data_IF_005266297476
#
_entry.id   IF_005266297476
#
_cell.length_a   1.000
_cell.length_b   1.000
_cell.length_c   1.000
_cell.angle_alpha   90.00
_cell.angle_beta   90.00
_cell.angle_gamma   90.00
#
_symmetry.space_group_name_H-M   'P 1'
#
loop_
_entity.id
_entity.type
_entity.pdbx_description
1 polymer ?
#
# COMPACT_ATOMS: atom_id res chain seq x y z
N UNK A 1 -12.42 -19.50 51.41
CA UNK A 1 -11.23 -20.79 51.69
C UNK A 1 -12.18 -21.65 50.96
N UNK A 2 -11.69 -22.33 50.05
CA UNK A 2 -11.31 -23.10 49.13
C UNK A 2 -10.51 -24.49 49.52
N UNK A 3 -10.88 -26.00 50.06
CA UNK A 3 -10.06 -26.94 50.59
C UNK A 3 -10.01 -27.67 49.23
N UNK A 4 -8.63 -27.95 49.49
CA UNK A 4 -7.79 -28.35 48.16
C UNK A 4 -7.01 -29.68 48.53
N UNK A 5 -8.46 -30.66 48.13
CA UNK A 5 -7.93 -32.47 48.47
C UNK A 5 -7.10 -32.79 47.17
N UNK A 6 -5.59 -32.99 47.65
CA UNK A 6 -4.80 -33.62 46.59
C UNK A 6 -4.57 -34.94 47.24
N UNK A 7 -5.00 -36.03 46.36
CA UNK A 7 -5.20 -37.71 46.71
C UNK A 7 -4.11 -38.47 45.28
N UNK A 8 -3.03 -38.52 46.20
CA UNK A 8 -1.55 -39.27 45.64
C UNK A 8 -1.72 -40.97 45.25
N UNK A 9 -1.99 -40.68 43.79
CA UNK A 9 -2.15 -42.13 43.71
C UNK A 9 -1.06 -42.95 43.33
N UNK A 10 -0.36 -43.93 43.65
CA UNK A 10 1.05 -44.75 43.58
C UNK A 10 0.68 -45.71 42.33
N UNK A 11 1.14 -45.90 41.14
CA UNK A 11 1.13 -46.68 40.24
C UNK A 11 0.12 -46.61 39.11
N UNK A 12 0.89 -46.13 37.62
CA UNK A 12 -0.07 -46.33 36.29
C UNK A 12 -0.08 -45.54 35.69
N UNK A 13 0.59 -45.08 34.27
CA UNK A 13 0.90 -44.99 32.83
C UNK A 13 -0.05 -43.52 32.99
N UNK A 14 0.92 -42.77 33.18
CA UNK A 14 0.31 -41.21 32.28
C UNK A 14 -0.11 -41.32 30.75
N UNK A 15 -1.15 -41.65 30.46
CA UNK A 15 -1.13 -41.31 28.39
C UNK A 15 -1.84 -39.93 28.96
N UNK A 16 -0.73 -39.27 28.15
CA UNK A 16 -1.19 -37.57 27.77
C UNK A 16 -1.79 -37.67 26.62
N UNK A 17 -3.26 -37.65 26.91
CA UNK A 17 -3.91 -37.76 25.86
C UNK A 17 -3.77 -36.12 24.84
N UNK A 18 -3.12 -35.48 24.50
CA UNK A 18 -3.35 -34.22 23.74
C UNK A 18 -4.69 -33.92 23.45
N UNK A 19 -5.38 -33.48 23.39
CA UNK A 19 -7.07 -32.71 23.03
C UNK A 19 -6.46 -32.13 21.99
N UNK A 20 -6.71 -32.57 20.53
CA UNK A 20 -6.29 -31.98 19.53
C UNK A 20 -7.46 -30.53 19.57
N UNK A 21 -7.06 -29.53 19.54
CA UNK A 21 -8.01 -28.27 19.84
C UNK A 21 -8.72 -28.61 18.67
N UNK A 22 -9.91 -28.37 18.20
CA UNK A 22 -10.90 -27.53 17.12
C UNK A 22 -10.21 -26.59 16.22
N UNK A 23 -9.72 -26.17 14.87
CA UNK A 23 -9.55 -24.80 14.71
C UNK A 23 -10.43 -24.13 15.13
N UNK A 24 -10.46 -22.92 15.23
CA UNK A 24 -11.31 -21.98 15.52
C UNK A 24 -11.95 -21.30 14.10
N UNK A 25 -12.81 -21.49 13.89
CA UNK A 25 -13.86 -21.25 12.59
C UNK A 25 -13.28 -19.18 12.22
N UNK A 26 -12.38 -19.86 10.98
CA UNK A 26 -11.87 -18.86 10.53
C UNK A 26 -13.11 -17.61 10.61
N UNK A 27 -13.20 -16.49 11.55
CA UNK A 27 -13.70 -15.47 11.26
C UNK A 27 -13.51 -14.75 9.60
N UNK A 28 -15.00 -15.33 9.27
CA UNK A 28 -15.17 -14.94 7.53
C UNK A 28 -14.62 -12.63 7.10
N UNK A 29 -14.77 -12.72 5.97
CA UNK A 29 -14.56 -11.28 5.81
C UNK A 29 -15.48 -10.60 6.73
N UNK A 30 -14.34 -9.60 7.14
CA UNK A 30 -14.54 -8.43 8.26
C UNK A 30 -14.80 -7.39 7.77
N UNK A 31 -14.86 -7.56 6.06
CA UNK A 31 -15.83 -5.88 5.48
C UNK A 31 -17.13 -6.04 5.04
N UNK A 32 -18.21 -5.48 4.77
CA UNK A 32 -19.29 -5.57 4.11
C UNK A 32 -18.87 -5.55 2.52
N UNK A 33 -19.62 -6.64 2.06
CA UNK A 33 -19.19 -7.32 0.40
C UNK A 33 -19.85 -5.78 -0.18
N UNK A 34 -18.62 -4.81 -0.39
CA UNK A 34 -19.15 -4.00 -1.52
C UNK A 34 -18.33 -4.51 -3.35
N UNK A 35 -19.85 -4.48 -3.57
CA UNK A 35 -20.13 -4.44 -5.45
C UNK A 35 -20.42 -3.54 -5.99
N UNK A 36 -18.93 -3.46 -6.28
CA UNK A 36 -18.69 -1.47 -7.34
C UNK A 36 -19.68 -2.27 -8.28
N UNK A 37 -20.11 -1.93 -9.43
CA UNK A 37 -20.97 -1.90 -10.77
C UNK A 37 -19.69 -2.48 -11.63
N UNK A 38 -19.78 -2.82 -13.11
CA UNK A 38 -18.93 -2.37 -13.61
C UNK A 38 -18.65 -1.01 -14.08
N UNK A 39 -19.88 -0.98 -14.32
CA UNK A 39 -20.03 0.68 -15.15
C UNK A 39 -19.11 1.79 -13.64
N UNK A 40 -19.53 2.17 -12.84
CA UNK A 40 -18.70 2.73 -11.78
C UNK A 40 -17.25 2.63 -12.23
N UNK A 41 -16.74 1.33 -11.96
CA UNK A 41 -15.08 0.70 -12.13
C UNK A 41 -14.71 1.08 -13.71
N UNK A 42 -15.27 1.39 -14.91
CA UNK A 42 -14.83 1.40 -16.04
C UNK A 42 -14.92 3.26 -15.88
N UNK A 43 -15.47 3.60 -15.36
CA UNK A 43 -15.52 5.32 -15.07
C UNK A 43 -13.99 5.77 -14.26
N UNK A 44 -13.82 5.04 -13.01
CA UNK A 44 -13.25 5.54 -12.20
C UNK A 44 -11.60 5.17 -12.60
N UNK A 45 -11.61 4.04 -13.22
CA UNK A 45 -10.53 3.48 -14.19
C UNK A 45 -10.19 4.65 -15.50
N UNK A 46 -11.13 4.98 -16.19
CA UNK A 46 -10.78 6.65 -17.23
C UNK A 46 -10.80 7.74 -16.33
N UNK A 47 -10.67 8.06 -15.24
CA UNK A 47 -10.66 8.83 -14.76
C UNK A 47 -9.02 9.12 -14.25
N UNK A 48 -8.62 7.75 -13.44
CA UNK A 48 -7.31 7.32 -13.16
C UNK A 48 -6.31 7.93 -14.21
N UNK A 49 -6.76 7.03 -15.50
CA UNK A 49 -5.95 6.99 -16.85
C UNK A 49 -5.46 8.54 -17.01
N UNK A 50 -6.98 9.41 -17.17
CA UNK A 50 -6.97 10.39 -17.95
C UNK A 50 -5.54 11.34 -16.86
N UNK A 51 -6.12 11.49 -15.43
CA UNK A 51 -4.77 11.71 -14.41
C UNK A 51 -3.90 11.48 -14.69
N UNK A 52 -2.99 9.99 -14.72
CA UNK A 52 -1.97 9.49 -15.15
C UNK A 52 -1.25 10.10 -16.14
N UNK A 53 -1.98 9.84 -17.23
CA UNK A 53 -1.73 10.74 -18.28
C UNK A 53 -1.17 12.57 -18.29
N UNK A 54 -2.07 13.22 -17.84
CA UNK A 54 -1.54 14.37 -17.43
C UNK A 54 -0.57 14.44 -16.46
N UNK A 55 -0.30 13.57 -16.01
CA UNK A 55 0.82 13.54 -14.77
C UNK A 55 2.16 13.01 -15.53
N UNK A 56 2.05 12.16 -16.17
CA UNK A 56 2.91 11.59 -17.43
C UNK A 56 3.55 13.00 -18.56
N UNK A 57 2.92 13.67 -18.88
CA UNK A 57 3.04 14.36 -19.74
C UNK A 57 3.91 15.19 -19.28
N UNK A 58 3.38 16.08 -18.06
CA UNK A 58 5.01 16.92 -17.66
C UNK A 58 6.27 16.06 -16.88
N UNK A 59 6.09 14.58 -16.46
CA UNK A 59 7.63 14.18 -16.13
C UNK A 59 8.20 14.49 -17.14
N UNK A 60 7.80 13.46 -18.52
CA UNK A 60 8.10 13.69 -19.85
C UNK A 60 8.85 14.58 -20.07
N UNK A 61 8.23 15.84 -19.90
CA UNK A 61 8.72 17.05 -20.27
C UNK A 61 9.93 17.14 -19.36
N UNK A 62 9.76 17.27 -18.20
CA UNK A 62 10.97 17.51 -17.10
C UNK A 62 12.53 16.49 -17.23
N UNK A 63 11.58 14.83 -17.18
CA UNK A 63 12.72 14.28 -17.16
C UNK A 63 14.08 14.11 -17.41
N UNK A 64 14.19 14.85 -18.99
CA UNK A 64 15.70 15.09 -19.70
C UNK A 64 16.57 15.87 -18.85
N UNK A 65 16.00 16.87 -18.29
CA UNK A 65 17.03 17.83 -18.06
C UNK A 65 17.15 17.22 -16.36
N UNK A 66 16.90 16.32 -15.92
CA UNK A 66 16.43 16.25 -14.48
C UNK A 66 17.42 14.47 -14.15
N UNK A 67 17.42 13.89 -15.16
CA UNK A 67 17.39 12.69 -15.41
C UNK A 67 19.06 12.41 -15.13
N UNK A 68 20.25 13.40 -15.35
CA UNK A 68 21.35 13.58 -15.53
C UNK A 68 21.81 13.78 -13.75
N UNK A 69 20.96 14.25 -13.36
CA UNK A 69 21.65 15.09 -11.67
C UNK A 69 20.61 13.91 -10.41
N UNK A 70 19.83 13.41 -11.19
CA UNK A 70 19.01 12.74 -10.05
C UNK A 70 18.17 11.65 -10.22
N UNK A 71 19.17 10.70 -11.10
CA UNK A 71 18.81 9.06 -11.52
C UNK A 71 18.41 8.74 -10.45
N UNK A 72 18.10 7.81 -10.29
CA UNK A 72 17.35 6.85 -9.38
C UNK A 72 16.23 7.51 -8.25
N UNK A 73 16.13 8.91 -8.43
CA UNK A 73 15.90 9.52 -7.47
C UNK A 73 13.85 9.63 -7.73
N UNK A 74 13.05 9.93 -6.77
CA UNK A 74 11.68 10.28 -7.14
C UNK A 74 11.00 11.62 -7.31
N UNK A 75 10.41 11.83 -8.43
CA UNK A 75 9.90 13.24 -8.19
C UNK A 75 7.93 13.03 -7.94
N UNK A 76 7.51 13.53 -7.34
CA UNK A 76 6.28 14.05 -7.41
C UNK A 76 5.26 15.23 -8.27
N UNK A 77 4.65 14.78 -9.30
CA UNK A 77 4.12 15.30 -9.88
C UNK A 77 2.54 15.49 -9.65
N UNK A 78 2.04 17.41 -8.94
CA UNK A 78 0.98 18.00 -9.67
C UNK A 78 0.54 18.01 -10.92
N UNK A 79 -0.63 17.65 -11.24
CA UNK A 79 -1.11 17.80 -12.82
C UNK A 79 -1.69 19.10 -13.57
N UNK A 80 -2.43 19.90 -12.39
CA UNK A 80 -3.02 21.33 -12.41
C UNK A 80 -1.89 22.28 -12.82
N UNK A 81 -1.13 22.30 -11.55
CA UNK A 81 -0.24 23.19 -11.50
C UNK A 81 1.19 23.27 -12.21
N UNK A 82 1.40 21.95 -12.77
CA UNK A 82 2.24 21.72 -13.34
C UNK A 82 3.84 21.18 -12.42
N UNK A 83 3.92 22.29 -10.98
CA UNK A 83 4.76 21.71 -10.01
C UNK A 83 4.93 20.69 -9.92
N UNK A 84 6.46 20.32 -9.23
CA UNK A 84 7.05 18.75 -9.00
C UNK A 84 7.72 19.25 -7.87
N UNK A 85 8.09 18.33 -7.26
CA UNK A 85 8.79 17.72 -5.97
C UNK A 85 9.67 16.68 -5.77
N UNK A 86 10.69 16.73 -5.79
CA UNK A 86 11.92 15.82 -5.92
C UNK A 86 12.60 15.42 -4.29
N UNK A 87 12.75 13.83 -4.30
CA UNK A 87 13.56 13.20 -3.51
C UNK A 87 14.40 11.95 -3.53
N UNK A 88 15.30 11.99 -2.60
CA UNK A 88 15.85 10.48 -2.52
C UNK A 88 14.81 9.13 -2.59
N UNK A 89 14.40 9.91 -1.62
CA UNK A 89 13.26 8.65 -1.12
C UNK A 89 11.55 8.92 -1.66
N UNK A 90 11.33 7.66 -1.70
CA UNK A 90 9.64 7.88 -2.16
C UNK A 90 8.87 8.19 -1.57
N UNK A 91 8.79 7.73 -0.15
CA UNK A 91 7.97 8.12 0.89
C UNK A 91 8.00 9.52 1.10
N UNK A 92 9.25 10.18 1.53
CA UNK A 92 9.38 11.83 1.62
C UNK A 92 9.04 12.78 0.67
N UNK A 93 8.76 11.86 -1.00
CA UNK A 93 8.50 12.56 -2.03
C UNK A 93 6.77 12.80 -1.44
N UNK A 94 6.43 11.46 -1.46
CA UNK A 94 4.92 11.12 -1.04
C UNK A 94 4.40 12.20 -0.50
N UNK A 95 5.01 12.58 0.70
CA UNK A 95 4.82 13.16 2.20
C UNK A 95 4.86 14.90 1.54
N UNK A 96 5.61 15.12 0.87
CA UNK A 96 5.99 16.71 0.99
C UNK A 96 5.16 16.89 -0.43
N UNK A 97 4.38 16.19 -1.40
CA UNK A 97 3.31 16.28 -2.24
C UNK A 97 2.07 17.00 -1.42
N UNK A 98 1.88 15.74 -0.65
CA UNK A 98 0.85 15.82 0.97
C UNK A 98 0.72 16.95 1.50
N UNK A 99 1.84 17.57 2.09
CA UNK A 99 1.89 18.94 2.92
C UNK A 99 1.60 19.66 1.75
N UNK A 100 2.20 20.08 0.11
CA UNK A 100 1.75 21.28 -0.35
C UNK A 100 0.46 21.54 -0.85
N UNK A 101 0.28 20.05 -1.60
CA UNK A 101 -1.46 19.79 -1.50
C UNK A 101 -1.85 18.53 -0.52
N UNK A 102 -2.87 19.26 0.05
CA UNK A 102 -3.68 18.52 1.22
C UNK A 102 -4.55 17.80 0.27
N UNK A 103 -5.12 18.48 -0.54
CA UNK A 103 -6.66 18.06 -1.35
C UNK A 103 -6.30 17.77 -2.31
N UNK A 104 -5.41 17.78 -2.83
CA UNK A 104 -5.05 17.27 -4.39
C UNK A 104 -4.31 15.61 -4.18
N UNK A 105 -4.39 14.91 -5.38
CA UNK A 105 -3.72 13.48 -5.81
C UNK A 105 -2.68 14.43 -6.68
N UNK A 106 -1.74 12.90 -6.71
CA UNK A 106 -0.09 13.34 -7.24
C UNK A 106 0.29 12.49 -7.80
N UNK A 107 1.16 11.82 -8.81
CA UNK A 107 1.87 10.95 -8.83
C UNK A 107 3.48 11.17 -9.33
N UNK A 108 3.64 9.86 -8.17
CA UNK A 108 5.34 9.64 -7.95
C UNK A 108 5.72 8.77 -9.12
N UNK A 109 6.85 9.44 -9.68
CA UNK A 109 7.58 8.95 -10.88
C UNK A 109 9.17 8.65 -10.23
N UNK A 110 9.60 7.11 -10.67
CA UNK A 110 11.05 7.17 -10.54
C UNK A 110 12.02 7.97 -11.92
N UNK A 111 12.72 8.65 -11.19
CA UNK A 111 13.55 9.69 -12.10
C UNK A 111 14.54 8.25 -12.81
N UNK A 112 14.08 7.43 -14.19
CA UNK A 112 14.79 6.73 -14.69
C UNK A 112 14.71 6.79 -16.33
N UNK A 113 14.62 5.88 -16.91
CA UNK A 113 14.31 5.88 -18.40
C UNK A 113 12.93 5.78 -19.12
N UNK A 114 11.97 5.02 -17.71
CA UNK A 114 10.56 5.36 -17.71
C UNK A 114 9.79 5.34 -17.26
N UNK A 115 10.27 6.07 -15.98
CA UNK A 115 9.50 6.43 -14.84
C UNK A 115 8.83 5.62 -14.08
N UNK A 116 9.47 4.10 -14.48
CA UNK A 116 8.82 2.98 -13.62
C UNK A 116 9.31 2.89 -12.03
N UNK A 117 7.96 2.65 -11.29
CA UNK A 117 8.61 2.71 -9.98
C UNK A 117 8.55 1.33 -9.77
N UNK A 118 9.28 0.48 -10.31
CA UNK A 118 9.04 -1.46 -10.30
C UNK A 118 10.06 -1.70 -11.26
N UNK A 119 9.88 -3.82 -11.38
CA UNK A 119 9.64 -4.23 -12.56
C UNK A 119 9.16 -4.65 -12.71
N UNK A 120 8.93 -4.24 -14.41
CA UNK A 120 7.61 -4.08 -15.31
C UNK A 120 7.33 -5.75 -15.85
#
# INVERSE_FOLDING_TARGET
MTTIYIEYSTKGKIIMTESAQKPRARRGRIFPERTITPEELARQEAEGEIYHQRCLAIFERVRPELIDKYYGWYIAVEPDSGEYLIDQDKMQTHKKALEKYPNKDHFVFRLNETGATGRI
#
